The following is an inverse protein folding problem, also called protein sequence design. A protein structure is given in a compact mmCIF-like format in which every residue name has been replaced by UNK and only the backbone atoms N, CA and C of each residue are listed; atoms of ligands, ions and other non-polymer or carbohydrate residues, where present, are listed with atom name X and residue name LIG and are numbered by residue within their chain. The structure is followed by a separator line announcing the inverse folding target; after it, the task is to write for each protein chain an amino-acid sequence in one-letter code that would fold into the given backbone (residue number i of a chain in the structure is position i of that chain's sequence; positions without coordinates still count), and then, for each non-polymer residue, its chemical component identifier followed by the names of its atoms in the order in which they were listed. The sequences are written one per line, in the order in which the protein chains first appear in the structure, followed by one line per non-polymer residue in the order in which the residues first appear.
data_IF_705288122748
#
_entry.id   IF_705288122748
#
_cell.length_a   1.000
_cell.length_b   1.000
_cell.length_c   1.000
_cell.angle_alpha   90.00
_cell.angle_beta   90.00
_cell.angle_gamma   90.00
#
_symmetry.space_group_name_H-M   'P 1'
#
loop_
_entity.id
_entity.type
_entity.pdbx_description
1 polymer ?
#
# COMPACT_ATOMS: atom_id res chain seq x y z
N UNK A 1 -6.33 -15.09 -8.85
CA UNK A 1 -7.87 -14.50 -8.77
C UNK A 1 -8.47 -15.91 -8.55
N UNK A 2 -9.42 -15.61 -7.55
CA UNK A 2 -10.25 -17.24 -7.38
C UNK A 2 -11.45 -16.89 -8.51
N UNK A 3 -11.90 -17.61 -9.38
CA UNK A 3 -13.03 -17.67 -10.21
C UNK A 3 -14.57 -17.64 -9.35
N UNK A 4 -15.49 -17.07 -9.88
CA UNK A 4 -17.08 -17.56 -9.02
C UNK A 4 -17.45 -16.44 -7.99
N UNK A 5 -16.67 -15.41 -8.10
CA UNK A 5 -16.67 -14.04 -7.15
C UNK A 5 -18.33 -13.25 -7.57
N UNK A 6 -17.93 -13.01 -8.66
CA UNK A 6 -19.13 -11.76 -9.32
C UNK A 6 -20.00 -12.69 -9.47
N UNK A 7 -20.45 -14.64 -9.62
CA UNK A 7 -21.74 -14.95 -9.63
C UNK A 7 -22.09 -14.99 -8.34
N UNK A 8 -21.31 -15.64 -6.88
CA UNK A 8 -21.27 -15.19 -5.77
C UNK A 8 -22.12 -14.12 -5.07
N UNK A 9 -21.70 -13.32 -6.00
CA UNK A 9 -22.18 -11.53 -5.33
C UNK A 9 -23.59 -11.34 -5.73
N UNK A 10 -23.89 -12.20 -7.01
CA UNK A 10 -25.34 -12.32 -7.83
C UNK A 10 -26.23 -13.15 -6.84
N UNK A 11 -25.68 -13.91 -6.84
CA UNK A 11 -26.54 -14.90 -5.64
C UNK A 11 -27.23 -14.37 -4.39
N UNK A 12 -26.10 -13.28 -3.83
CA UNK A 12 -26.04 -12.59 -2.38
C UNK A 12 -27.49 -11.47 -2.83
N UNK A 13 -27.57 -11.01 -4.21
CA UNK A 13 -28.45 -9.81 -4.75
C UNK A 13 -29.53 -10.28 -4.57
N UNK A 14 -29.43 -11.49 -5.32
CA UNK A 14 -31.14 -12.39 -5.24
C UNK A 14 -31.36 -12.66 -4.00
N UNK A 15 -30.83 -13.35 -2.69
CA UNK A 15 -31.14 -13.45 -1.76
C UNK A 15 -31.67 -12.14 -1.12
N UNK A 16 -31.34 -10.74 -1.28
CA UNK A 16 -31.45 -10.02 -0.65
C UNK A 16 -30.49 -9.71 0.76
N UNK A 17 -29.27 -10.54 0.44
CA UNK A 17 -28.55 -10.19 1.55
C UNK A 17 -26.92 -9.80 0.91
N UNK A 18 -27.10 -8.38 0.45
CA UNK A 18 -26.05 -7.88 0.55
C UNK A 18 -24.52 -7.61 0.93
N UNK A 19 -22.99 -7.47 1.01
CA UNK A 19 -22.53 -7.11 1.75
C UNK A 19 -22.34 -5.82 1.41
N UNK A 20 -22.68 -5.27 3.12
CA UNK A 20 -22.79 -3.65 3.14
C UNK A 20 -21.43 -2.96 3.97
N UNK A 21 -21.27 -2.00 3.52
CA UNK A 21 -20.07 -1.49 3.35
C UNK A 21 -20.35 -0.11 4.05
N UNK A 22 -19.12 0.11 5.04
CA UNK A 22 -18.92 1.81 5.03
C UNK A 22 -17.85 2.10 4.80
N UNK A 23 -17.61 3.06 3.77
CA UNK A 23 -16.52 4.03 3.33
C UNK A 23 -15.99 4.80 4.71
N UNK A 24 -15.05 5.10 4.94
CA UNK A 24 -14.14 5.94 5.89
C UNK A 24 -13.04 7.04 4.81
N UNK A 25 -13.32 8.17 4.41
CA UNK A 25 -12.31 8.65 3.46
C UNK A 25 -13.17 8.87 1.90
N UNK A 26 -13.50 9.65 1.52
CA UNK A 26 -14.10 10.35 0.01
C UNK A 26 -13.45 10.67 -0.49
N UNK A 27 -11.79 10.46 -0.33
CA UNK A 27 -10.83 11.01 -1.50
C UNK A 27 -11.07 10.68 -2.59
N UNK A 28 -10.02 10.82 -3.20
CA UNK A 28 -9.81 10.06 -4.60
C UNK A 28 -9.90 9.02 -5.23
N UNK A 29 -9.11 7.99 -4.09
CA UNK A 29 -9.54 6.32 -4.11
C UNK A 29 -10.62 6.18 -3.78
N UNK A 30 -11.60 6.85 -2.58
CA UNK A 30 -12.99 6.69 -1.96
C UNK A 30 -13.60 6.91 -3.21
N UNK A 31 -13.75 8.26 -3.73
CA UNK A 31 -14.39 8.22 -4.86
C UNK A 31 -14.57 7.86 -6.23
N UNK A 32 -13.67 7.09 -6.46
CA UNK A 32 -13.42 5.71 -7.42
C UNK A 32 -14.13 4.80 -6.81
N UNK A 33 -14.06 3.99 -5.45
CA UNK A 33 -14.57 2.74 -4.91
C UNK A 33 -16.01 3.01 -4.96
N UNK A 34 -16.48 4.18 -4.18
CA UNK A 34 -17.91 4.75 -4.58
C UNK A 34 -18.67 4.50 -6.08
N UNK A 35 -18.27 4.88 -6.97
CA UNK A 35 -18.44 4.42 -8.31
C UNK A 35 -18.39 2.86 -8.68
N UNK A 36 -17.69 2.29 -8.42
CA UNK A 36 -17.44 0.78 -8.77
C UNK A 36 -18.43 0.15 -7.64
N UNK A 37 -18.73 0.42 -6.26
CA UNK A 37 -19.52 -0.44 -5.35
C UNK A 37 -20.84 -0.03 -6.02
N UNK A 38 -21.41 0.69 -6.27
CA UNK A 38 -22.92 1.30 -7.23
C UNK A 38 -23.03 0.38 -8.14
N UNK A 39 -22.01 0.02 -8.83
CA UNK A 39 -22.24 -1.15 -10.15
C UNK A 39 -22.24 -2.46 -10.10
N UNK A 40 -21.72 -3.06 -8.76
CA UNK A 40 -21.73 -4.36 -8.51
C UNK A 40 -22.82 -5.40 -7.68
N UNK A 41 -23.38 -5.91 -8.18
CA UNK A 41 -24.70 -6.89 -7.48
C UNK A 41 -24.04 -7.28 -6.41
N UNK A 42 -24.45 -7.78 -5.30
CA UNK A 42 -24.59 -8.12 -4.28
C UNK A 42 -23.55 -7.26 -2.90
N UNK A 43 -23.11 -5.87 -3.18
CA UNK A 43 -22.29 -5.00 -2.49
C UNK A 43 -23.68 -3.79 -2.41
N UNK A 44 -23.59 -3.36 -1.23
CA UNK A 44 -23.98 -2.36 -0.71
C UNK A 44 -23.33 -0.98 -0.13
N UNK A 45 -23.27 0.01 -0.48
CA UNK A 45 -23.06 1.41 0.33
C UNK A 45 -23.80 1.36 0.75
N UNK A 46 -23.86 1.71 2.35
CA UNK A 46 -24.53 1.48 3.50
C UNK A 46 -24.34 3.15 4.10
N UNK A 47 -22.89 3.50 4.14
CA UNK A 47 -21.86 4.79 5.11
C UNK A 47 -20.81 5.16 3.95
N UNK A 48 -21.06 6.59 4.07
CA UNK A 48 -19.68 7.23 3.96
C UNK A 48 -19.27 8.29 4.90
N UNK A 49 -18.14 8.13 5.67
CA UNK A 49 -17.43 9.15 6.37
C UNK A 49 -16.53 9.76 6.05
N UNK A 50 -16.62 11.15 5.82
CA UNK A 50 -15.10 12.00 5.74
C UNK A 50 -15.52 13.57 6.02
N UNK A 51 -14.20 13.85 6.76
CA UNK A 51 -14.19 15.49 7.20
C UNK A 51 -15.06 16.38 6.68
N UNK A 52 -14.73 16.27 5.31
CA UNK A 52 -15.82 17.19 4.72
C UNK A 52 -16.73 16.22 3.70
N UNK A 53 -17.55 16.45 4.69
CA UNK A 53 -19.41 16.27 4.13
C UNK A 53 -19.98 16.49 2.86
N UNK A 54 -19.59 17.70 2.43
CA UNK A 54 -19.67 17.87 1.37
C UNK A 54 -18.83 17.57 0.07
N UNK A 55 -17.33 17.30 0.11
CA UNK A 55 -16.84 16.15 -0.68
C UNK A 55 -17.47 15.05 -0.90
N UNK A 56 -18.38 14.32 0.49
CA UNK A 56 -18.57 12.77 0.35
C UNK A 56 -19.64 12.93 0.10
N UNK A 57 -20.58 13.33 0.20
CA UNK A 57 -22.39 13.87 -0.18
C UNK A 57 -22.08 14.28 -2.20
N UNK A 58 -21.07 14.63 -2.52
CA UNK A 58 -20.94 15.67 -3.76
C UNK A 58 -20.35 14.14 -4.42
N UNK A 59 -19.46 13.27 -3.97
CA UNK A 59 -18.51 12.10 -4.70
C UNK A 59 -20.11 10.68 -4.96
N UNK A 60 -21.15 10.98 -4.15
CA UNK A 60 -22.44 10.21 -4.11
C UNK A 60 -22.79 10.57 -5.29
N UNK A 61 -23.37 12.48 -5.61
CA UNK A 61 -23.88 12.60 -6.18
C UNK A 61 -23.47 12.05 -7.77
N UNK A 62 -22.15 12.51 -8.25
CA UNK A 62 -21.31 12.60 -8.95
C UNK A 62 -21.34 10.96 -9.54
N UNK A 63 -22.03 9.98 -8.82
CA UNK A 63 -21.67 8.80 -9.14
C UNK A 63 -23.00 8.35 -9.42
N UNK A 64 -24.40 9.23 -9.29
CA UNK A 64 -25.70 8.78 -9.75
C UNK A 64 -25.96 8.71 -8.30
N UNK A 65 -26.29 8.72 -7.21
CA UNK A 65 -26.59 8.59 -6.27
C UNK A 65 -27.90 9.94 -6.00
N UNK A 66 -28.99 9.18 -6.00
CA UNK A 66 -30.27 10.32 -5.63
C UNK A 66 -29.94 11.08 -4.36
N UNK A 67 -30.08 12.40 -4.26
CA UNK A 67 -30.35 13.09 -3.30
C UNK A 67 -31.37 12.79 -2.42
N UNK A 68 -32.06 11.74 -2.25
CA UNK A 68 -33.26 11.41 -1.60
C UNK A 68 -32.85 10.09 -0.50
N UNK A 69 -31.69 9.72 -1.13
CA UNK A 69 -30.83 8.82 -0.32
C UNK A 69 -29.95 9.18 0.37
N UNK A 70 -29.78 10.23 0.24
CA UNK A 70 -28.47 10.59 1.39
C UNK A 70 -29.03 11.24 2.71
N UNK A 71 -28.95 10.64 3.79
CA UNK A 71 -29.07 10.83 5.17
C UNK A 71 -27.87 11.60 5.64
N UNK A 72 -28.23 12.22 6.36
CA UNK A 72 -27.22 13.66 7.45
C UNK A 72 -27.23 13.13 8.47
N UNK A 73 -27.63 12.04 9.15
CA UNK A 73 -27.94 12.26 10.59
C UNK A 73 -28.25 10.59 10.81
N UNK A 74 -29.23 9.81 10.85
CA UNK A 74 -29.57 8.36 10.49
C UNK A 74 -30.22 7.88 9.52
N UNK A 75 -30.16 6.93 8.91
CA UNK A 75 -30.95 6.18 8.44
C UNK A 75 -32.74 6.61 7.90
N UNK A 76 -32.93 7.45 6.74
CA UNK A 76 -34.61 7.60 6.95
C UNK A 76 -35.11 6.76 6.06
N UNK A 77 -34.30 5.39 5.24
CA UNK A 77 -35.28 4.65 4.28
C UNK A 77 -34.24 3.38 4.50
N UNK A 78 -34.58 2.25 4.13
CA UNK A 78 -33.41 1.03 4.31
C UNK A 78 -33.00 1.36 3.16
N UNK A 79 -32.86 2.01 1.90
CA UNK A 79 -31.63 2.35 0.78
C UNK A 79 -31.00 3.63 1.22
N UNK A 80 -31.28 4.38 2.62
CA UNK A 80 -30.30 5.51 2.67
C UNK A 80 -28.46 5.07 2.52
N UNK A 81 -28.05 6.24 1.98
CA UNK A 81 -26.08 6.33 2.35
C UNK A 81 -26.54 6.91 3.66
N UNK A 82 -25.96 6.62 4.64
CA UNK A 82 -25.39 7.77 5.91
C UNK A 82 -24.33 8.72 5.43
N UNK A 83 -24.37 9.99 5.21
CA UNK A 83 -22.93 10.97 5.00
C UNK A 83 -22.83 11.78 5.99
N UNK A 84 -21.54 11.46 6.99
CA UNK A 84 -21.22 11.98 8.14
C UNK A 84 -19.91 12.53 8.19
N UNK A 85 -19.77 13.06 8.82
CA UNK A 85 -18.31 13.84 9.46
C UNK A 85 -17.51 12.99 10.62
N UNK A 86 -18.67 12.00 10.65
CA UNK A 86 -18.21 11.11 12.34
C UNK A 86 -17.76 9.82 11.88
N UNK A 87 -16.44 9.14 12.08
CA UNK A 87 -16.29 7.88 11.23
C UNK A 87 -16.67 6.68 12.30
N UNK A 88 -16.54 7.10 13.83
CA UNK A 88 -17.30 5.87 14.67
C UNK A 88 -18.37 6.17 14.59
N UNK A 89 -19.87 6.97 14.36
CA UNK A 89 -20.82 6.44 13.70
C UNK A 89 -21.17 5.88 12.65
N UNK A 90 -19.95 5.95 11.72
CA UNK A 90 -20.43 5.07 10.95
C UNK A 90 -19.56 3.91 10.65
N UNK A 91 -18.74 3.43 11.40
CA UNK A 91 -18.77 1.90 11.93
C UNK A 91 -19.10 1.64 12.47
N UNK A 92 -20.16 1.92 13.28
CA UNK A 92 -21.12 1.66 14.47
C UNK A 92 -22.19 1.47 13.58
N UNK A 93 -22.71 1.52 12.48
CA UNK A 93 -23.80 0.77 12.24
C UNK A 93 -23.89 -0.65 12.17
N UNK A 94 -24.97 -1.15 12.61
CA UNK A 94 -25.35 -2.70 13.24
C UNK A 94 -24.89 -3.47 12.11
N UNK A 95 -25.51 -2.95 10.89
CA UNK A 95 -25.64 -3.50 9.64
C UNK A 95 -24.24 -3.47 8.28
N UNK A 96 -23.70 -2.77 9.07
CA UNK A 96 -22.20 -3.12 8.58
C UNK A 96 -21.33 -3.65 8.30
N UNK A 97 -21.13 -5.04 7.44
CA UNK A 97 -20.36 -6.14 7.33
C UNK A 97 -19.10 -5.73 7.04
N UNK A 98 -18.67 -4.48 5.99
CA UNK A 98 -17.14 -4.30 5.75
C UNK A 98 -16.73 -2.93 5.96
N UNK A 99 -15.64 -2.41 7.06
CA UNK A 99 -15.22 -0.98 6.97
C UNK A 99 -14.00 -0.92 5.80
N UNK A 100 -14.40 -0.07 4.80
CA UNK A 100 -13.21 0.34 4.23
C UNK A 100 -12.70 1.56 4.72
N UNK A 101 -11.54 1.66 5.12
CA UNK A 101 -10.37 2.53 5.53
C UNK A 101 -9.57 3.37 4.50
N UNK A 102 -9.92 4.40 4.10
CA UNK A 102 -9.32 5.40 3.22
C UNK A 102 -8.85 6.44 3.37
N UNK A 103 -8.28 6.62 4.57
CA UNK A 103 -8.67 8.45 4.95
C UNK A 103 -6.58 8.96 4.49
N UNK A 104 -5.79 8.01 3.89
CA UNK A 104 -4.44 8.14 3.69
C UNK A 104 -3.91 8.87 4.61
N UNK A 105 -4.31 8.81 6.47
CA UNK A 105 -4.08 9.35 7.31
C UNK A 105 -3.64 7.99 8.44
N UNK A 106 -2.15 7.99 8.40
CA UNK A 106 -2.01 6.79 9.54
C UNK A 106 -2.27 6.08 10.74
N UNK A 107 -2.07 7.01 11.68
CA UNK A 107 -2.65 7.18 12.70
C UNK A 107 -4.22 7.23 12.84
N UNK A 108 -5.21 7.99 12.10
CA UNK A 108 -6.71 8.03 12.00
C UNK A 108 -6.86 6.40 11.16
N UNK A 109 -6.19 6.15 10.32
CA UNK A 109 -6.52 4.43 9.72
C UNK A 109 -6.58 3.29 11.22
N UNK A 110 -5.36 3.35 11.75
CA UNK A 110 -5.23 2.68 12.67
C UNK A 110 -6.21 2.67 13.81
N UNK A 111 -6.69 4.09 14.48
CA UNK A 111 -7.80 4.11 15.40
C UNK A 111 -8.87 3.76 14.29
N UNK A 112 -9.48 3.99 13.27
CA UNK A 112 -10.68 3.17 12.70
C UNK A 112 -10.79 2.18 12.80
N UNK A 113 -9.45 1.26 11.99
CA UNK A 113 -9.56 0.02 11.75
C UNK A 113 -9.87 -0.92 13.37
N UNK A 114 -9.12 -0.19 14.47
CA UNK A 114 -9.58 -0.97 15.59
C UNK A 114 -10.88 -0.29 16.40
N UNK A 115 -11.18 0.49 15.81
CA UNK A 115 -13.01 0.93 16.21
C UNK A 115 -13.71 -0.12 15.52
N UNK A 116 -13.52 -0.65 14.22
CA UNK A 116 -14.20 -1.42 13.13
C UNK A 116 -14.35 -3.10 14.00
N UNK A 117 -12.49 -2.96 14.32
CA UNK A 117 -12.58 -4.39 15.06
C UNK A 117 -13.32 -4.77 16.54
N UNK A 118 -13.41 -3.86 17.28
CA UNK A 118 -14.09 -3.38 18.71
C UNK A 118 -15.33 -3.59 18.11
N UNK A 119 -16.47 -3.30 17.18
CA UNK A 119 -17.54 -3.55 16.50
C UNK A 119 -18.08 -4.57 15.52
N UNK A 120 -16.85 -5.83 15.88
CA UNK A 120 -16.93 -7.02 15.16
C UNK A 120 -16.91 -6.83 13.28
N UNK A 121 -16.49 -5.81 12.92
CA UNK A 121 -16.27 -5.90 11.53
C UNK A 121 -15.18 -6.29 10.82
N UNK A 122 -15.28 -6.52 9.76
CA UNK A 122 -13.94 -6.95 9.05
C UNK A 122 -13.79 -5.84 8.16
N UNK A 123 -12.26 -5.04 7.52
CA UNK A 123 -11.92 -4.53 7.27
C UNK A 123 -11.09 -4.50 5.97
N UNK A 124 -10.81 -3.75 5.24
CA UNK A 124 -10.20 -3.29 3.61
C UNK A 124 -9.57 -2.17 3.99
N UNK A 125 -7.96 -2.02 4.10
CA UNK A 125 -7.40 -1.11 3.96
C UNK A 125 -7.00 -0.58 3.10
N UNK A 126 -7.15 1.06 2.84
CA UNK A 126 -6.75 1.67 1.64
C UNK A 126 -5.22 2.24 2.19
N UNK A 127 -5.10 2.43 3.27
CA UNK A 127 -4.23 3.59 3.88
C UNK A 127 -2.89 2.94 4.13
N UNK A 128 -2.24 2.50 3.26
CA UNK A 128 -1.13 1.66 3.06
C UNK A 128 0.06 1.89 4.26
N UNK A 129 0.27 3.64 4.68
CA UNK A 129 0.76 3.98 5.44
C UNK A 129 0.58 3.03 7.18
N UNK A 130 -0.47 2.82 7.22
CA UNK A 130 -0.93 2.08 8.37
C UNK A 130 -0.48 1.21 8.64
N UNK A 131 -0.43 -0.08 7.35
CA UNK A 131 0.21 -1.11 6.83
C UNK A 131 1.76 -1.64 7.14
N UNK A 132 2.44 -0.27 7.25
CA UNK A 132 3.89 -0.41 7.01
C UNK A 132 4.10 0.19 8.48
N UNK A 133 3.08 0.71 8.98
CA UNK A 133 3.12 1.67 10.74
C UNK A 133 2.71 0.43 11.70
N UNK A 134 2.07 -0.40 11.44
CA UNK A 134 1.86 -1.08 12.66
C UNK A 134 1.04 -2.26 11.85
N UNK A 135 0.98 -2.72 10.52
CA UNK A 135 -0.44 -3.94 9.76
C UNK A 135 0.17 -5.18 10.46
N UNK A 136 1.48 -5.85 10.72
CA UNK A 136 1.06 -7.16 11.78
C UNK A 136 0.97 -6.94 12.73
N UNK A 137 0.76 -5.90 13.70
CA UNK A 137 0.16 -5.95 14.69
C UNK A 137 -1.50 -5.81 14.95
N UNK A 138 -2.05 -5.24 13.77
CA UNK A 138 -3.64 -5.18 13.12
C UNK A 138 -3.96 -6.15 12.88
N UNK A 139 -3.23 -7.30 11.82
CA UNK A 139 -3.63 -8.55 11.29
C UNK A 139 -3.86 -9.46 12.65
N UNK A 140 -3.05 -9.31 13.12
CA UNK A 140 -2.84 -10.65 14.92
C UNK A 140 -4.31 -9.89 15.18
N UNK A 141 -4.03 -9.10 15.99
CA UNK A 141 -5.71 -8.10 16.61
C UNK A 141 -6.88 -8.71 16.24
N UNK A 142 -6.88 -8.80 14.38
CA UNK A 142 -7.96 -9.22 13.95
C UNK A 142 -8.47 -10.58 13.92
N UNK A 143 -7.62 -11.17 13.52
CA UNK A 143 -7.12 -12.95 13.78
C UNK A 143 -7.56 -13.46 15.15
N UNK A 144 -7.37 -12.33 16.23
CA UNK A 144 -7.78 -12.90 17.27
C UNK A 144 -9.00 -12.51 17.90
N UNK A 145 -10.32 -12.25 17.29
CA UNK A 145 -11.08 -11.61 16.90
C UNK A 145 -12.01 -12.67 16.09
N UNK A 146 -11.55 -13.13 15.05
CA UNK A 146 -11.73 -14.11 14.32
C UNK A 146 -12.65 -13.15 13.29
N UNK A 147 -11.68 -12.16 12.69
CA UNK A 147 -12.28 -11.01 11.56
C UNK A 147 -10.80 -11.05 10.19
N UNK A 148 -11.49 -10.53 9.01
CA UNK A 148 -10.64 -10.53 8.08
C UNK A 148 -10.11 -9.31 7.94
N UNK A 149 -8.91 -9.03 8.50
CA UNK A 149 -8.16 -7.46 7.93
C UNK A 149 -7.40 -7.70 6.12
N UNK A 150 -7.87 -7.08 5.46
CA UNK A 150 -7.23 -7.43 4.35
C UNK A 150 -6.94 -6.08 3.54
N UNK A 151 -5.13 -5.83 2.90
CA UNK A 151 -4.80 -4.71 1.76
C UNK A 151 -5.88 -4.38 1.12
N UNK A 152 -6.04 -3.58 0.09
CA UNK A 152 -7.13 -3.23 -0.54
C UNK A 152 -6.09 -3.63 -2.28
N UNK A 153 -6.96 -4.67 -2.48
CA UNK A 153 -6.84 -5.01 -4.65
C UNK A 153 -6.95 -3.39 -5.07
N UNK A 154 -6.22 -4.00 -6.29
CA UNK A 154 -6.22 -2.25 -6.61
C UNK A 154 -4.94 -1.34 -6.70
N UNK A 155 -4.61 -2.09 -5.30
CA UNK A 155 -3.22 -1.15 -5.04
C UNK A 155 -2.10 -2.24 -5.17
N UNK A 156 -1.00 -1.74 -5.23
CA UNK A 156 0.11 -2.53 -5.94
C UNK A 156 0.57 -3.62 -4.78
N UNK A 157 0.68 -3.49 -3.49
CA UNK A 157 0.81 -4.47 -2.84
C UNK A 157 0.36 -5.87 -2.68
N UNK A 158 -1.41 -5.38 -2.89
CA UNK A 158 -2.42 -6.91 -2.68
C UNK A 158 -2.01 -7.33 -4.52
N UNK A 159 -1.31 -6.66 -5.37
CA UNK A 159 -1.52 -7.09 -6.89
C UNK A 159 -0.27 -8.05 -6.54
N UNK A 160 1.06 -7.23 -6.09
CA UNK A 160 2.31 -8.33 -6.07
C UNK A 160 2.02 -9.86 -4.88
N UNK A 161 0.85 -9.24 -3.41
CA UNK A 161 0.99 -10.40 -3.06
C UNK A 161 0.49 -11.35 -3.71
N UNK A 162 -0.86 -11.22 -4.69
CA UNK A 162 -1.66 -12.03 -5.60
C UNK A 162 -0.26 -13.11 -6.49
N UNK A 163 1.00 -12.08 -7.24
CA UNK A 163 1.93 -12.61 -8.33
C UNK A 163 2.67 -13.80 -7.44
N UNK A 164 2.58 -13.82 -6.58
CA UNK A 164 3.86 -13.97 -5.13
C UNK A 164 2.84 -15.64 -4.89
N UNK A 165 1.97 -15.55 -4.71
CA UNK A 165 1.13 -16.47 -4.57
C UNK A 165 0.74 -17.46 -5.37
N UNK A 166 0.55 -16.90 -6.51
CA UNK A 166 0.05 -17.72 -7.62
C UNK A 166 1.76 -18.37 -8.30
N UNK A 167 3.01 -17.60 -7.85
CA UNK A 167 4.05 -18.23 -7.98
C UNK A 167 4.52 -19.65 -7.35
N UNK A 168 4.07 -19.67 -5.86
CA UNK A 168 4.34 -20.38 -4.53
C UNK A 168 3.41 -21.40 -4.91
N UNK A 169 1.55 -21.17 -5.14
CA UNK A 169 1.17 -22.45 -5.16
C UNK A 169 1.19 -23.75 -6.40
N UNK A 170 2.14 -22.82 -7.36
CA UNK A 170 2.50 -23.54 -9.21
C UNK A 170 3.92 -24.28 -8.31
N UNK A 171 4.57 -24.09 -7.40
CA UNK A 171 6.07 -24.82 -7.13
C UNK A 171 7.12 -23.63 -7.35
N UNK A 172 6.96 -22.89 -7.69
CA UNK A 172 7.56 -22.10 -8.37
C UNK A 172 9.09 -21.31 -7.16
N UNK A 173 10.05 -21.08 -7.33
CA UNK A 173 10.61 -19.91 -6.39
C UNK A 173 10.56 -18.97 -7.00
N UNK A 174 10.19 -17.72 -5.81
CA UNK A 174 10.32 -16.09 -5.46
C UNK A 174 11.73 -15.96 -6.16
N UNK A 175 12.07 -15.52 -6.55
CA UNK A 175 13.34 -14.66 -6.98
C UNK A 175 13.47 -13.29 -6.31
N UNK A 176 12.31 -12.60 -7.08
CA UNK A 176 12.49 -11.51 -6.71
C UNK A 176 10.44 -10.99 -6.85
N UNK A 177 10.45 -10.05 -5.85
CA UNK A 177 8.32 -9.45 -6.55
C UNK A 177 8.86 -7.72 -6.38
N UNK A 178 8.20 -7.07 -7.05
CA UNK A 178 7.69 -5.55 -6.65
C UNK A 178 7.14 -4.95 -7.83
N UNK A 179 7.24 -3.72 -7.97
CA UNK A 179 6.62 -2.77 -8.51
C UNK A 179 7.21 -1.90 -9.26
N UNK A 180 7.38 -1.07 -10.57
CA UNK A 180 7.08 -0.01 -11.56
C UNK A 180 7.41 1.60 -10.41
N UNK A 181 7.83 2.33 -10.97
CA UNK A 181 7.99 3.78 -10.25
C UNK A 181 8.98 4.87 -11.26
N UNK A 182 8.79 5.58 -11.30
CA UNK A 182 9.26 6.95 -11.71
C UNK A 182 10.52 7.42 -9.83
N UNK A 183 11.65 6.89 -10.41
CA UNK A 183 12.50 7.03 -9.62
C UNK A 183 13.99 7.22 -10.22
N UNK A 184 15.47 7.93 -9.78
CA UNK A 184 16.59 8.27 -10.07
C UNK A 184 17.14 8.58 -9.07
N UNK A 185 18.69 8.67 -8.93
CA UNK A 185 19.61 9.96 -8.22
C UNK A 185 19.41 11.02 -7.93
N UNK A 186 18.87 11.24 -6.74
CA UNK A 186 18.77 12.81 -6.23
C UNK A 186 17.22 13.23 -6.77
N UNK A 187 16.31 11.53 -6.69
CA UNK A 187 15.04 12.35 -6.81
C UNK A 187 14.21 12.29 -5.16
N UNK A 188 15.02 11.83 -4.27
CA UNK A 188 15.05 11.48 -2.92
C UNK A 188 15.06 13.06 -2.52
N UNK A 189 15.27 14.10 -2.78
CA UNK A 189 15.59 15.77 -2.44
C UNK A 189 14.24 16.20 -2.91
N UNK A 190 13.41 15.54 -3.28
CA UNK A 190 12.25 16.01 -4.12
C UNK A 190 11.27 16.50 -2.67
N UNK A 191 10.81 17.94 -3.20
CA UNK A 191 10.11 19.13 -2.40
C UNK A 191 8.55 19.20 -3.11
N UNK A 192 7.74 19.26 -2.28
CA UNK A 192 6.33 19.77 -2.79
C UNK A 192 6.33 21.00 -3.65
N UNK A 193 7.65 21.72 -4.02
CA UNK A 193 8.15 22.74 -5.20
C UNK A 193 8.26 22.47 -5.94
N UNK A 194 9.48 21.16 -5.71
CA UNK A 194 10.07 20.57 -7.25
C UNK A 194 9.39 19.91 -7.74
N UNK A 195 8.53 18.99 -7.45
CA UNK A 195 7.65 17.44 -7.48
C UNK A 195 7.14 17.82 -8.81
N UNK A 196 6.40 18.51 -9.59
CA UNK A 196 5.81 18.63 -11.06
C UNK A 196 7.22 18.79 -12.00
N UNK A 197 8.11 19.23 -11.65
CA UNK A 197 8.88 19.65 -12.73
C UNK A 197 9.89 17.95 -12.80
N UNK A 198 10.17 17.37 -11.64
CA UNK A 198 10.22 15.80 -11.74
C UNK A 198 9.43 15.14 -11.99
N UNK A 199 8.39 15.19 -11.81
CA UNK A 199 7.17 13.93 -12.33
C UNK A 199 6.87 14.30 -13.69
N UNK A 200 7.52 15.40 -14.18
CA UNK A 200 7.17 15.59 -15.84
C UNK A 200 5.49 16.31 -16.10
N UNK A 201 4.97 16.96 -15.15
CA UNK A 201 3.50 17.50 -15.13
C UNK A 201 4.00 19.03 -15.20
N UNK A 202 2.93 19.46 -16.36
CA UNK A 202 2.84 21.15 -15.91
C UNK A 202 2.06 20.95 -14.57
N UNK A 203 3.21 22.44 -14.05
CA UNK A 203 2.35 23.26 -12.59
C UNK A 203 0.87 23.33 -12.87
N UNK A 204 0.90 24.46 -13.61
CA UNK A 204 -0.76 25.00 -13.68
C UNK A 204 -1.58 23.80 -13.78
N UNK A 205 -1.67 22.73 -15.10
CA UNK A 205 -2.50 21.75 -15.08
C UNK A 205 -2.99 21.07 -13.94
N UNK A 206 -1.34 20.87 -13.03
CA UNK A 206 -1.41 19.45 -12.27
C UNK A 206 -2.26 20.37 -10.70
N UNK A 207 -2.17 21.79 -10.67
CA UNK A 207 -2.88 22.25 -9.66
C UNK A 207 -4.36 22.50 -10.12
N UNK A 208 -4.74 22.94 -11.46
CA UNK A 208 -6.11 22.98 -11.86
C UNK A 208 -7.34 21.82 -11.31
N UNK A 209 -6.09 20.83 -11.70
CA UNK A 209 -6.92 19.37 -11.70
C UNK A 209 -6.76 18.73 -10.13
N UNK A 210 -6.48 19.44 -9.13
CA UNK A 210 -6.38 18.88 -7.65
C UNK A 210 -5.11 18.50 -7.11
N UNK A 211 -4.26 17.84 -7.69
CA UNK A 211 -3.44 17.01 -7.55
C UNK A 211 -2.72 17.54 -6.03
N UNK A 212 -2.31 16.55 -5.12
CA UNK A 212 -2.26 16.63 -3.97
C UNK A 212 -0.25 17.11 -4.32
N UNK A 213 0.22 17.87 -3.93
CA UNK A 213 1.60 18.04 -4.01
C UNK A 213 2.50 17.18 -3.13
N UNK A 214 2.08 17.02 -2.14
CA UNK A 214 2.89 16.49 -1.05
C UNK A 214 2.76 14.66 -1.48
N UNK A 215 1.55 14.25 -2.05
CA UNK A 215 1.31 12.38 -2.12
C UNK A 215 2.08 12.50 -3.43
N UNK A 216 2.35 13.09 -4.18
CA UNK A 216 3.43 13.41 -5.37
C UNK A 216 4.37 13.22 -5.48
N UNK A 217 4.77 14.40 -4.30
CA UNK A 217 6.50 13.80 -3.76
C UNK A 217 6.89 12.57 -3.26
N UNK A 218 5.76 12.04 -2.17
CA UNK A 218 5.97 10.83 -1.90
C UNK A 218 6.23 9.87 -2.71
N UNK A 219 5.66 9.85 -4.21
CA UNK A 219 6.11 8.69 -5.38
C UNK A 219 6.68 9.28 -5.74
N UNK A 220 7.93 10.58 -5.72
CA UNK A 220 8.69 10.80 -6.80
C UNK A 220 10.12 10.29 -5.61
N UNK A 221 10.29 11.11 -4.25
CA UNK A 221 11.04 10.80 -3.92
C UNK A 221 11.36 9.33 -2.87
N UNK A 222 10.45 8.28 -3.77
CA UNK A 222 10.63 6.97 -3.42
C UNK A 222 10.10 6.56 -1.69
N UNK A 223 9.49 7.03 -1.17
CA UNK A 223 8.76 6.99 -0.07
C UNK A 223 7.85 5.93 -0.16
N UNK A 224 7.07 6.29 -1.30
CA UNK A 224 5.83 5.45 -1.28
C UNK A 224 6.23 4.18 -1.93
N UNK A 225 7.03 3.67 -2.72
CA UNK A 225 7.84 2.29 -2.98
C UNK A 225 8.07 2.17 -1.52
N UNK A 226 8.63 3.14 -0.86
CA UNK A 226 9.57 2.06 0.12
C UNK A 226 8.10 1.57 1.14
N UNK A 227 7.32 2.14 1.63
CA UNK A 227 6.14 2.36 2.26
C UNK A 227 5.61 0.54 1.63
N UNK A 228 4.84 0.48 0.29
CA UNK A 228 4.40 -0.33 -0.35
C UNK A 228 5.09 -1.43 0.04
N UNK A 229 6.68 -1.37 -0.45
CA UNK A 229 7.27 -2.60 -0.43
C UNK A 229 7.59 -3.37 1.25
N UNK A 230 7.72 -2.59 2.18
CA UNK A 230 7.64 -2.59 3.63
C UNK A 230 6.22 -3.55 3.58
N UNK A 231 5.05 -2.95 3.21
CA UNK A 231 4.07 -4.03 3.14
C UNK A 231 4.03 -5.35 2.36
N UNK A 232 4.67 -5.34 0.90
CA UNK A 232 4.91 -6.63 0.31
C UNK A 232 5.95 -7.54 0.95
N UNK A 233 6.89 -7.13 1.74
CA UNK A 233 7.74 -8.20 2.44
C UNK A 233 7.39 -8.38 3.78
N UNK A 234 6.37 -7.42 4.56
CA UNK A 234 5.74 -7.91 5.62
C UNK A 234 4.23 -8.96 5.29
N UNK A 235 3.76 -8.94 4.46
CA UNK A 235 2.81 -9.94 3.94
C UNK A 235 3.19 -10.99 3.16
N UNK A 236 4.35 -11.24 2.41
CA UNK A 236 4.76 -12.15 1.32
C UNK A 236 6.08 -13.02 2.40
N UNK A 237 6.78 -11.99 3.26
CA UNK A 237 8.04 -12.83 3.77
C UNK A 237 9.02 -12.56 3.16
N UNK A 238 8.87 -12.02 1.94
CA UNK A 238 10.29 -11.69 0.82
C UNK A 238 11.08 -10.80 1.84
N UNK A 239 12.78 -11.33 1.38
CA UNK A 239 13.66 -10.26 2.15
C UNK A 239 13.83 -8.75 1.75
N UNK A 240 14.21 -7.96 2.78
CA UNK A 240 14.05 -6.15 2.40
C UNK A 240 15.81 -6.15 2.30
N UNK A 241 16.19 -5.06 0.42
CA UNK A 241 17.63 -4.93 0.72
C UNK A 241 18.19 -4.45 1.68
N UNK A 242 19.55 -4.61 1.98
CA UNK A 242 20.34 -4.28 3.05
C UNK A 242 20.17 -2.68 2.91
N UNK A 243 20.07 -2.04 1.59
CA UNK A 243 20.89 -0.84 1.18
C UNK A 243 19.56 0.11 1.44
N UNK A 244 18.34 -0.23 1.12
CA UNK A 244 17.35 0.02 0.81
C UNK A 244 16.80 -0.45 -1.10
N UNK A 245 16.09 0.28 -1.47
CA UNK A 245 15.50 -0.38 -2.55
C UNK A 245 16.35 0.46 -3.76
N UNK A 246 16.91 -0.50 -4.73
CA UNK A 246 17.89 -0.09 -5.86
C UNK A 246 16.90 0.44 -6.79
N UNK A 247 15.72 0.59 -7.15
CA UNK A 247 15.47 1.50 -7.80
C UNK A 247 16.11 1.54 -9.62
N UNK A 248 16.35 0.29 -9.56
CA UNK A 248 16.89 -0.08 -11.08
C UNK A 248 16.28 0.20 -12.15
N UNK A 249 16.74 0.73 -13.32
CA UNK A 249 16.06 1.47 -14.65
C UNK A 249 16.11 -0.04 -15.65
N UNK A 250 14.64 -0.87 -15.58
CA UNK A 250 14.17 -2.02 -16.32
C UNK A 250 13.53 -2.18 -16.69
N UNK A 251 13.64 -2.22 -17.82
CA UNK A 251 11.87 -3.02 -18.70
C UNK A 251 11.96 -4.66 -18.64
N UNK A 252 10.20 -4.61 -19.05
CA UNK A 252 9.64 -5.65 -18.76
C UNK A 252 10.72 -6.83 -19.50
N UNK A 253 11.46 -6.82 -20.38
CA UNK A 253 12.03 -7.59 -21.08
C UNK A 253 13.51 -8.05 -20.32
N UNK A 254 13.73 -7.26 -19.59
CA UNK A 254 15.05 -7.42 -18.82
C UNK A 254 14.79 -7.68 -17.25
N UNK A 255 13.55 -7.62 -16.86
CA UNK A 255 13.20 -8.56 -15.59
C UNK A 255 14.16 -9.62 -14.76
N UNK A 256 14.01 -10.73 -16.07
CA UNK A 256 14.51 -11.89 -15.37
C UNK A 256 15.96 -11.95 -14.94
N UNK A 257 16.56 -10.84 -16.18
CA UNK A 257 18.09 -11.04 -16.17
C UNK A 257 18.86 -10.36 -15.32
N UNK A 258 17.93 -8.79 -14.70
CA UNK A 258 18.41 -8.34 -14.07
C UNK A 258 18.08 -8.08 -12.18
N UNK A 259 16.70 -8.89 -12.23
CA UNK A 259 16.50 -9.08 -11.12
C UNK A 259 16.66 -10.00 -10.59
N UNK A 260 17.54 -11.11 -10.64
CA UNK A 260 18.37 -12.29 -10.63
C UNK A 260 19.69 -12.37 -9.27
N UNK A 261 20.05 -13.20 -8.28
CA UNK A 261 21.16 -13.08 -8.07
C UNK A 261 22.52 -12.75 -8.42
N UNK A 262 23.31 -11.72 -8.17
CA UNK A 262 24.43 -11.54 -8.40
C UNK A 262 25.46 -12.82 -9.04
N UNK A 263 25.62 -13.78 -8.41
CA UNK A 263 25.99 -14.91 -8.29
C UNK A 263 25.39 -15.58 -9.42
N UNK A 264 24.32 -15.52 -9.98
CA UNK A 264 23.83 -15.94 -11.35
C UNK A 264 23.62 -14.96 -12.09
N UNK A 265 24.29 -13.70 -12.22
CA UNK A 265 24.80 -12.75 -13.08
C UNK A 265 23.87 -11.57 -13.47
N UNK A 266 22.86 -11.26 -12.16
CA UNK A 266 22.49 -10.49 -12.53
C UNK A 266 22.50 -9.61 -11.02
N UNK A 267 21.37 -8.56 -10.55
CA UNK A 267 21.86 -7.50 -9.41
C UNK A 267 21.50 -7.16 -8.48
N UNK A 268 20.46 -8.31 -7.71
CA UNK A 268 20.25 -8.75 -6.24
C UNK A 268 21.21 -9.28 -5.58
N UNK A 269 21.07 -9.17 -4.84
CA UNK A 269 22.14 -9.70 -3.37
C UNK A 269 22.07 -11.11 -2.86
N UNK A 270 20.53 -11.55 -3.12
CA UNK A 270 19.89 -12.66 -2.42
C UNK A 270 18.72 -13.07 -3.84
N UNK A 271 18.06 -14.47 -3.55
CA UNK A 271 16.56 -14.46 -4.18
C UNK A 271 15.68 -13.99 -3.02
N UNK A 272 14.81 -13.90 -3.57
CA UNK A 272 13.50 -14.14 -2.23
C UNK A 272 13.50 -12.43 -1.42
N UNK A 273 13.43 -11.54 -2.37
CA UNK A 273 13.45 -10.37 -2.10
C UNK A 273 12.81 -9.39 -2.80
N UNK A 274 12.32 -8.52 -2.12
CA UNK A 274 11.31 -7.38 -2.67
C UNK A 274 12.15 -5.92 -3.80
N UNK A 275 11.92 -5.65 -4.68
CA UNK A 275 12.47 -4.77 -5.28
C UNK A 275 11.59 -3.29 -6.24
N UNK A 276 12.46 -2.44 -6.17
CA UNK A 276 11.30 -1.59 -7.16
C UNK A 276 12.20 -1.21 -8.40
N UNK A 277 11.51 -0.92 -9.63
CA UNK A 277 12.12 -0.59 -10.87
C UNK A 277 11.71 0.65 -11.45
N UNK A 278 12.44 1.74 -11.93
CA UNK A 278 12.57 2.51 -12.63
C UNK A 278 12.34 2.65 -13.90
N UNK A 279 10.94 3.37 -14.26
CA UNK A 279 10.59 3.94 -15.54
C UNK A 279 11.87 5.04 -16.34
N UNK A 280 13.19 5.53 -15.74
CA UNK A 280 14.36 6.17 -16.38
C UNK A 280 15.00 5.74 -15.66
N UNK A 281 16.37 6.17 -16.47
CA UNK A 281 17.73 5.63 -16.28
C UNK A 281 17.70 6.87 -15.16
N UNK A 282 19.43 7.47 -15.11
CA UNK A 282 20.27 8.06 -14.30
C UNK A 282 20.28 9.35 -14.58
N UNK A 283 20.25 9.60 -16.02
CA UNK A 283 20.51 10.38 -16.83
C UNK A 283 18.93 11.19 -16.84
N UNK A 284 17.91 10.27 -16.69
CA UNK A 284 16.86 10.59 -16.66
C UNK A 284 15.71 10.37 -18.03
N UNK A 285 16.33 9.39 -18.61
CA UNK A 285 16.34 9.12 -20.15
C UNK A 285 14.83 7.87 -19.96
N UNK A 286 13.47 7.52 -21.07
CA UNK A 286 13.15 6.89 -20.76
C UNK A 286 13.64 5.35 -21.07
N UNK A 287 13.09 4.34 -20.09
CA UNK A 287 13.74 2.78 -20.10
C UNK A 287 12.32 2.31 -21.42
N UNK A 288 13.04 1.49 -22.27
CA UNK A 288 12.15 0.89 -22.90
C UNK A 288 11.30 -0.03 -22.42
N UNK A 289 10.00 -0.48 -22.88
CA UNK A 289 9.09 -1.48 -22.37
C UNK A 289 8.95 -1.50 -20.52
N UNK A 290 9.24 0.16 -20.32
CA UNK A 290 9.13 0.49 -18.55
C UNK A 290 7.77 -0.12 -18.12
N UNK A 291 7.60 -0.26 -16.48
CA UNK A 291 6.70 -0.80 -15.97
C UNK A 291 6.30 0.01 -14.70
N UNK A 292 6.30 1.52 -15.11
CA UNK A 292 5.93 2.72 -14.18
C UNK A 292 4.77 2.72 -13.41
N UNK A 293 3.99 2.19 -13.93
CA UNK A 293 2.43 1.87 -13.33
C UNK A 293 2.44 0.57 -12.88
N UNK A 294 2.93 -0.65 -13.27
CA UNK A 294 2.84 -2.03 -13.03
C UNK A 294 3.44 -2.73 -11.76
N UNK A 295 2.91 -4.01 -11.79
CA UNK A 295 3.80 -4.89 -10.33
C UNK A 295 4.42 -5.93 -11.32
N UNK A 296 5.55 -6.72 -10.36
CA UNK A 296 6.35 -7.85 -10.96
C UNK A 296 6.67 -8.79 -10.02
N UNK A 297 6.76 -10.49 -10.48
CA UNK A 297 7.48 -11.39 -10.06
C UNK A 297 8.51 -12.37 -11.03
N UNK A 298 9.41 -12.12 -10.34
CA UNK A 298 10.64 -13.06 -10.82
C UNK A 298 10.47 -14.16 -10.34
N UNK A 299 10.14 -15.57 -11.31
CA UNK A 299 10.54 -16.78 -10.54
C UNK A 299 11.81 -17.18 -10.96
N UNK A 300 12.47 -18.53 -10.36
CA UNK A 300 13.12 -18.79 -10.86
C UNK A 300 13.13 -21.06 -10.51
N UNK A 301 13.77 -21.45 -11.12
CA UNK A 301 14.29 -23.06 -11.39
C UNK A 301 15.33 -23.39 -11.65
N UNK A 302 15.86 -24.48 -10.84
CA UNK A 302 16.67 -25.49 -10.82
C UNK A 302 16.18 -26.30 -12.05
N UNK A 303 15.18 -26.96 -12.15
CA UNK A 303 14.50 -28.04 -13.25
C UNK A 303 14.89 -27.61 -14.62
N UNK A 304 15.74 -28.71 -15.27
CA UNK A 304 15.62 -28.54 -16.71
C UNK A 304 14.72 -28.03 -17.90
N UNK A 305 13.37 -29.11 -17.13
CA UNK A 305 12.25 -29.34 -17.81
C UNK A 305 11.25 -27.93 -18.50
N UNK A 306 11.09 -27.55 -16.21
CA UNK A 306 10.80 -26.47 -16.31
C UNK A 306 10.94 -25.05 -16.97
N UNK A 307 12.45 -24.68 -16.79
CA UNK A 307 13.25 -23.90 -17.55
C UNK A 307 13.22 -23.84 -19.03
N UNK A 308 12.80 -24.94 -19.89
CA UNK A 308 12.33 -24.98 -20.93
C UNK A 308 10.79 -25.12 -21.45
N UNK A 309 10.15 -25.34 -20.69
CA UNK A 309 8.46 -24.64 -20.63
C UNK A 309 8.44 -23.28 -20.55
N UNK A 310 9.26 -22.45 -19.83
CA UNK A 310 9.55 -20.89 -19.67
C UNK A 310 9.67 -20.62 -20.81
N UNK A 311 10.34 -21.03 -21.87
CA UNK A 311 10.71 -20.57 -23.37
C UNK A 311 9.85 -20.59 -24.12
N UNK A 312 9.53 -22.24 -24.20
CA UNK A 312 8.28 -23.01 -25.39
C UNK A 312 7.13 -22.47 -25.10
N UNK A 313 6.47 -21.65 -23.78
CA UNK A 313 5.77 -21.16 -23.77
C UNK A 313 5.78 -19.35 -23.41
N UNK A 314 7.01 -19.08 -24.30
CA UNK A 314 6.91 -17.50 -24.43
C UNK A 314 6.84 -16.50 -23.53
N UNK A 315 7.35 -17.23 -22.36
CA UNK A 315 7.56 -16.80 -21.25
C UNK A 315 8.93 -15.51 -21.08
N UNK A 316 8.91 -13.95 -20.99
CA UNK A 316 10.47 -13.53 -21.06
C UNK A 316 10.73 -13.86 -19.66
N UNK A 317 12.44 -14.61 -20.38
CA UNK A 317 13.38 -15.17 -19.40
C UNK A 317 14.36 -14.64 -19.38
N UNK A 318 15.33 -14.89 -18.72
CA UNK A 318 16.81 -14.63 -19.18
C UNK A 318 17.40 -15.59 -20.24
N UNK A 319 18.94 -15.55 -20.44
CA UNK A 319 19.66 -16.04 -21.83
C UNK A 319 19.52 -17.71 -21.05
N UNK A 320 19.78 -18.25 -19.88
CA UNK A 320 19.48 -19.59 -19.64
C UNK A 320 18.10 -20.47 -19.60
N UNK A 321 17.50 -19.43 -19.40
CA UNK A 321 16.12 -20.10 -19.48
C UNK A 321 15.35 -20.41 -17.89
N UNK A 322 16.55 -20.31 -16.85
CA UNK A 322 16.09 -20.27 -15.28
C UNK A 322 15.34 -19.62 -14.35
N UNK A 323 15.47 -18.05 -15.31
CA UNK A 323 14.67 -17.33 -14.29
C UNK A 323 13.23 -16.92 -15.49
N UNK A 324 12.63 -16.24 -15.15
CA UNK A 324 11.01 -15.78 -16.28
C UNK A 324 10.33 -14.94 -15.27
N UNK A 325 9.86 -14.07 -15.63
CA UNK A 325 9.49 -12.93 -14.96
C UNK A 325 7.42 -12.94 -15.81
N UNK A 326 6.71 -12.70 -14.87
CA UNK A 326 5.76 -12.44 -15.26
C UNK A 326 5.20 -10.92 -14.51
N UNK A 327 4.06 -10.35 -15.35
CA UNK A 327 3.91 -8.64 -14.63
C UNK A 327 2.47 -8.59 -15.03
N UNK A 328 2.01 -7.64 -14.19
CA UNK A 328 0.71 -6.07 -14.75
C UNK A 328 1.15 -5.23 -14.81
N UNK A 329 1.11 -4.72 -15.86
CA UNK A 329 1.13 -3.53 -16.85
C UNK A 329 0.64 -2.25 -16.06
N UNK A 330 -0.71 -2.36 -15.05
CA UNK A 330 -1.10 -1.07 -14.82
C UNK A 330 -1.57 -1.74 -13.50
N UNK A 331 -2.81 -1.11 -12.42
CA UNK A 331 -2.75 -0.79 -11.44
C UNK A 331 -3.89 0.11 -11.30
N UNK A 332 -5.23 0.07 -10.84
CA UNK A 332 -6.41 0.85 -10.73
C UNK A 332 -7.02 1.36 -9.76
N UNK A 333 -6.43 2.44 -8.97
CA UNK A 333 -6.66 3.00 -7.80
C UNK A 333 -7.79 3.06 -7.23
N UNK A 334 -8.93 2.71 -6.39
CA UNK A 334 -10.16 2.44 -5.96
C UNK A 334 -11.35 1.43 -7.19
N UNK A 335 -10.43 1.36 -8.29
CA UNK A 335 -11.27 0.68 -9.29
C UNK A 335 -11.56 -0.62 -9.14
N UNK A 336 -10.67 -1.52 -8.15
CA UNK A 336 -10.47 -2.58 -8.23
C UNK A 336 -10.82 -3.77 -7.04
N UNK A 337 -11.25 -2.67 -5.73
CA UNK A 337 -11.45 -2.67 -4.44
C UNK A 337 -12.53 -3.62 -4.24
N UNK A 338 -13.40 -3.79 -5.21
CA UNK A 338 -14.71 -4.57 -4.52
C UNK A 338 -14.27 -6.10 -4.93
N UNK A 339 -12.82 -6.65 -5.73
CA UNK A 339 -11.83 -7.57 -5.39
C UNK A 339 -11.66 -8.21 -3.71
N UNK A 340 -11.36 -7.30 -3.27
CA UNK A 340 -10.67 -7.54 -1.89
C UNK A 340 -12.34 -7.39 -0.74
N UNK A 341 -13.24 -6.35 -1.30
CA UNK A 341 -14.76 -6.60 -0.61
C UNK A 341 -15.43 -7.91 -0.80
N UNK A 342 -15.52 -8.23 -2.33
CA UNK A 342 -16.18 -9.43 -2.03
C UNK A 342 -15.37 -10.95 -1.56
N UNK A 343 -14.10 -10.87 -1.69
CA UNK A 343 -13.06 -11.90 -0.86
C UNK A 343 -13.39 -11.80 0.58
N UNK A 344 -13.36 -10.84 1.14
CA UNK A 344 -13.45 -10.29 2.30
C UNK A 344 -15.10 -11.13 3.33
N UNK A 345 -15.89 -10.61 2.65
CA UNK A 345 -17.07 -10.64 2.61
C UNK A 345 -17.85 -11.94 1.85
N UNK A 346 -17.68 -12.63 0.85
CA UNK A 346 -18.21 -13.68 0.53
C UNK A 346 -17.02 -15.33 1.15
N UNK A 347 -15.63 -14.63 1.37
CA UNK A 347 -15.08 -16.22 1.81
C UNK A 347 -13.91 -15.77 3.04
N UNK A 348 -14.05 -14.88 3.45
CA UNK A 348 -13.53 -14.62 4.76
C UNK A 348 -12.01 -14.36 4.50
N UNK A 349 -11.62 -13.96 3.25
CA UNK A 349 -9.98 -13.84 3.10
C UNK A 349 -9.62 -12.85 2.68
N UNK A 350 -8.51 -12.13 2.92
CA UNK A 350 -7.66 -11.19 2.25
C UNK A 350 -7.22 -11.39 1.06
N UNK A 351 -7.05 -10.16 0.30
CA UNK A 351 -6.37 -10.07 -0.73
C UNK A 351 -4.75 -9.72 -0.62
N UNK A 352 -4.41 -10.01 0.66
CA UNK A 352 -3.02 -10.02 1.11
C UNK A 352 -3.22 -9.01 2.42
N UNK A 353 -2.17 -9.43 3.61
CA UNK A 353 -2.12 -8.91 4.95
C UNK A 353 -0.68 -8.99 5.50
N UNK A 354 -0.50 -7.90 5.79
CA UNK A 354 0.99 -8.04 6.42
C UNK A 354 0.57 -9.22 8.00
N UNK A 355 1.77 -10.03 7.89
CA UNK A 355 1.78 -11.22 8.47
C UNK A 355 3.08 -11.41 9.80
N UNK A 356 4.01 -10.31 9.16
CA UNK A 356 5.69 -10.38 10.38
C UNK A 356 6.28 -8.86 10.04
N UNK A 357 6.61 -8.31 11.30
CA UNK A 357 7.44 -7.01 11.18
C UNK A 357 8.97 -7.75 10.28
N UNK A 358 9.35 -7.40 9.24
CA UNK A 358 10.24 -7.74 8.78
C UNK A 358 10.93 -7.07 8.18
N UNK A 359 10.26 -5.46 7.81
CA UNK A 359 10.67 -4.39 7.03
C UNK A 359 10.15 -3.00 8.24
N UNK A 360 11.13 -2.15 7.78
CA UNK A 360 10.35 -0.59 7.76
C UNK A 360 11.12 0.00 7.33
N UNK A 361 9.91 1.17 7.28
CA UNK A 361 10.08 2.53 6.66
C UNK A 361 10.58 3.48 7.38
N UNK A 362 12.06 4.27 7.44
CA UNK A 362 12.62 4.99 8.18
C UNK A 362 12.93 6.50 8.06
N UNK A 363 12.57 7.22 8.64
CA UNK A 363 12.60 8.94 7.83
C UNK A 363 14.23 9.35 7.73
N UNK A 364 14.69 9.93 6.37
CA UNK A 364 15.95 10.54 6.57
C UNK A 364 15.66 11.91 5.99
N UNK A 365 16.49 12.63 6.56
CA UNK A 365 16.63 14.05 6.36
C UNK A 365 17.03 14.36 4.91
N UNK A 366 15.55 14.73 4.26
CA UNK A 366 15.97 15.46 2.96
C UNK A 366 16.41 16.80 2.66
N UNK A 367 17.49 17.93 4.04
CA UNK A 367 18.51 18.59 3.90
C UNK A 367 18.91 18.94 5.00
N UNK A 368 19.52 19.69 5.62
CA UNK A 368 20.13 20.27 7.06
C UNK A 368 18.66 20.10 7.95
N UNK A 369 18.46 20.12 9.03
CA UNK A 369 17.40 20.10 9.81
C UNK A 369 18.51 20.84 11.14
N UNK A 370 18.12 22.47 11.49
CA UNK A 370 18.35 22.91 12.58
C UNK A 370 18.18 22.32 13.98
N UNK A 371 18.38 22.27 15.25
CA UNK A 371 17.19 22.52 16.46
C UNK A 371 15.80 22.85 16.37
N UNK A 372 15.44 22.46 17.05
CA UNK A 372 13.95 23.09 17.11
C UNK A 372 12.67 22.98 15.65
N UNK A 373 13.37 22.25 14.73
CA UNK A 373 12.77 22.26 13.43
C UNK A 373 11.90 20.94 13.60
N UNK A 374 10.22 21.84 12.92
CA UNK A 374 9.80 21.01 13.17
C UNK A 374 9.55 20.01 11.66
N UNK A 375 9.31 18.76 12.17
CA UNK A 375 9.00 17.34 10.65
C UNK A 375 7.94 17.33 10.25
N UNK A 376 8.01 18.05 9.49
CA UNK A 376 6.49 17.69 8.24
C UNK A 376 6.02 16.07 7.56
N UNK A 377 7.06 15.12 8.10
CA UNK A 377 6.57 14.01 7.18
C UNK A 377 6.92 13.48 6.06
N UNK A 378 5.85 12.39 5.97
CA UNK A 378 6.03 12.02 4.23
C UNK A 378 5.28 12.95 3.06
N UNK A 379 6.43 12.98 1.68
CA UNK A 379 5.74 13.68 0.82
C UNK A 379 6.39 15.41 1.04
N UNK A 380 6.81 15.60 2.22
CA UNK A 380 7.11 17.28 2.62
C UNK A 380 8.56 17.42 2.40
N UNK A 381 9.57 18.71 3.00
CA UNK A 381 10.26 19.06 2.80
C UNK A 381 11.28 18.37 3.67
N UNK A 382 11.18 17.63 4.68
CA UNK A 382 11.98 18.36 5.58
C UNK A 382 12.91 16.32 5.36
N UNK A 383 11.99 15.41 5.13
CA UNK A 383 12.16 13.60 5.50
C UNK A 383 11.64 13.49 4.11
N UNK A 384 12.42 12.28 3.93
CA UNK A 384 11.93 10.94 3.05
C UNK A 384 11.52 9.82 3.66
N UNK A 385 11.04 8.84 3.15
CA UNK A 385 11.13 7.59 3.39
C UNK A 385 12.40 6.68 2.53
N UNK A 386 12.50 6.16 3.52
CA UNK A 386 13.93 4.93 3.25
C UNK A 386 13.76 3.44 4.17
N UNK A 387 13.61 2.25 2.63
CA UNK A 387 13.17 0.91 3.13
C UNK A 387 14.23 0.61 4.17
N UNK A 388 13.86 -0.04 5.19
CA UNK A 388 15.37 -0.86 5.93
C UNK A 388 14.88 -2.52 6.38
N UNK A 389 15.57 -3.01 6.60
CA UNK A 389 15.32 -4.22 7.37
C UNK A 389 14.92 -3.73 9.17
N UNK A 390 13.64 -4.57 9.36
CA UNK A 390 13.13 -4.36 10.77
C UNK A 390 14.26 -4.08 11.80
N UNK A 391 15.10 -5.54 11.82
CA UNK A 391 15.90 -5.53 12.54
C UNK A 391 17.04 -4.07 12.88
N UNK A 392 17.22 -3.89 11.77
CA UNK A 392 18.67 -2.85 11.36
C UNK A 392 17.94 -1.21 12.11
N UNK A 393 16.82 -1.15 11.75
CA UNK A 393 16.18 0.10 11.84
C UNK A 393 15.90 0.20 13.53
N UNK A 394 15.77 -0.98 14.26
CA UNK A 394 15.09 -0.96 15.80
C UNK A 394 17.05 -0.76 16.61
N UNK A 395 17.75 -1.81 15.65
CA UNK A 395 19.36 -1.38 16.44
C UNK A 395 19.60 0.16 16.01
N UNK A 396 19.62 1.10 15.10
CA UNK A 396 19.88 2.13 14.75
C UNK A 396 19.01 3.20 15.68
N UNK A 397 17.93 2.58 16.48
CA UNK A 397 16.59 3.39 16.71
C UNK A 397 15.92 4.51 15.88
N UNK A 398 15.74 3.86 14.70
CA UNK A 398 15.56 4.98 13.45
C UNK A 398 14.24 5.50 13.68
N UNK A 399 13.51 6.20 13.92
CA UNK A 399 12.31 6.96 13.52
C UNK A 399 11.55 6.22 12.65
N UNK A 400 10.62 6.20 12.35
CA UNK A 400 9.58 5.51 11.28
C UNK A 400 9.10 6.73 10.99
N UNK A 401 8.46 6.52 9.37
CA UNK A 401 8.45 7.85 8.30
C UNK A 401 6.87 8.25 9.40
N UNK A 402 6.19 7.07 8.99
CA UNK A 402 4.56 7.36 9.77
C UNK A 402 3.90 8.14 11.00
N UNK A 403 5.44 7.86 12.02
CA UNK A 403 5.64 8.33 13.05
C UNK A 403 6.29 10.00 13.01
N UNK A 404 6.90 10.32 11.90
CA UNK A 404 7.89 11.51 11.85
C UNK A 404 7.12 12.84 11.93
N UNK A 405 6.46 12.81 11.24
CA UNK A 405 5.55 14.12 11.22
C UNK A 405 5.20 14.84 12.70
N UNK A 406 5.34 16.29 13.19
CA UNK A 406 5.19 17.00 14.01
C UNK A 406 5.96 16.74 15.17
N UNK A 407 7.09 15.48 15.24
CA UNK A 407 8.02 15.54 15.81
C UNK A 407 9.31 16.81 15.34
N UNK A 408 9.65 16.98 16.91
CA UNK A 408 11.04 18.43 17.01
C UNK A 408 12.30 18.04 16.88
N UNK A 409 12.91 18.39 15.92
CA UNK A 409 14.37 18.15 16.37
C UNK A 409 15.11 18.68 17.58
N UNK A 410 15.82 17.49 18.17
CA UNK A 410 16.29 17.98 19.65
C UNK A 410 17.80 18.57 19.40
N UNK A 411 18.21 18.06 18.75
CA UNK A 411 19.87 18.26 17.45
C UNK A 411 19.80 18.86 16.26
N UNK A 412 20.94 19.36 15.67
CA UNK A 412 20.99 19.46 14.35
C UNK A 412 20.81 17.90 14.17
N UNK A 413 20.28 17.65 12.89
CA UNK A 413 20.89 16.68 11.42
C UNK A 413 21.20 17.20 10.38
N UNK A 414 22.01 16.35 9.74
CA UNK A 414 22.49 16.79 8.61
C UNK A 414 21.53 15.84 7.33
N UNK A 415 21.99 16.83 6.41
CA UNK A 415 20.93 16.28 4.76
C UNK A 415 21.78 14.70 4.37
N UNK A 416 20.63 13.61 4.48
CA UNK A 416 20.63 12.39 3.96
C UNK A 416 21.24 11.56 5.43
N UNK A 417 21.28 11.79 6.35
CA UNK A 417 21.21 11.10 7.77
C UNK A 417 20.15 10.14 8.02
N UNK A 418 20.02 9.21 9.02
CA UNK A 418 18.85 8.59 9.48
C UNK A 418 18.78 9.36 10.41
N UNK A 419 17.49 9.72 10.92
CA UNK A 419 16.52 9.91 11.80
C UNK A 419 16.32 9.53 12.59
N UNK A 420 16.53 9.63 13.82
CA UNK A 420 16.67 8.59 15.11
C UNK A 420 16.27 9.27 16.29
N UNK A 421 15.05 8.60 17.40
CA UNK A 421 14.54 8.92 18.54
C UNK A 421 15.76 9.73 19.23
N UNK A 422 16.95 9.90 19.44
CA UNK A 422 18.06 10.31 20.26
C UNK A 422 17.77 11.78 19.28
N UNK A 423 17.19 11.95 18.33
CA UNK A 423 17.78 13.34 17.72
C UNK A 423 16.36 14.51 17.77
N UNK A 424 15.43 13.28 18.03
CA UNK A 424 13.77 14.48 18.45
C UNK A 424 13.16 14.52 19.76
N UNK A 425 12.72 15.27 20.28
CA UNK A 425 12.03 15.63 21.43
C UNK A 425 10.96 14.20 21.82
N UNK A 426 10.13 14.39 21.18
CA UNK A 426 9.21 13.37 21.51
C UNK A 426 9.24 12.00 20.90
N UNK A 427 8.11 10.79 21.58
CA UNK A 427 8.34 9.47 21.11
C UNK A 427 6.86 9.07 20.28
N UNK A 428 6.90 10.21 20.09
CA UNK A 428 4.90 9.64 19.10
C UNK A 428 3.73 9.28 20.39
N UNK A 429 2.68 8.97 19.53
CA UNK A 429 1.56 8.41 20.32
C UNK A 429 2.23 6.63 21.15
N UNK A 430 1.67 6.63 22.37
CA UNK A 430 1.84 5.78 23.38
C UNK A 430 1.37 4.40 22.94
N UNK A 431 -0.14 4.32 22.34
CA UNK A 431 -0.79 3.13 21.72
C UNK A 431 -0.23 2.81 20.13
N UNK A 432 -0.02 3.79 19.66
CA UNK A 432 1.12 2.91 18.59
C UNK A 432 2.14 2.64 18.65
N UNK A 433 3.01 3.48 19.59
CA UNK A 433 4.40 2.57 20.44
C UNK A 433 4.01 0.86 20.95
N UNK A 434 3.26 1.14 21.46
CA UNK A 434 2.64 -0.27 22.25
C UNK A 434 2.56 -1.42 21.25
N UNK A 435 1.44 -0.61 20.16
CA UNK A 435 1.22 -1.78 19.19
C UNK A 435 2.87 -1.96 18.50
N UNK A 436 3.76 -1.25 17.98
CA UNK A 436 4.52 -1.62 17.54
C UNK A 436 5.70 -2.53 18.40
N UNK A 437 5.97 -2.25 19.57
CA UNK A 437 6.80 -3.47 20.28
C UNK A 437 6.23 -4.62 20.37
N UNK A 438 4.47 -4.74 20.42
CA UNK A 438 4.19 -6.33 20.36
C UNK A 438 4.86 -6.73 18.83
N UNK A 439 4.83 -5.99 17.97
CA UNK A 439 5.06 -6.57 16.71
C UNK A 439 6.91 -7.24 16.82
N UNK A 440 7.51 -6.97 17.75
CA UNK A 440 8.85 -7.21 17.65
C UNK A 440 8.92 -8.44 19.00
N UNK A 441 7.96 -8.50 19.53
CA UNK A 441 7.77 -9.49 20.55
C UNK A 441 7.09 -11.04 20.15
N UNK A 442 6.46 -10.97 18.50
CA UNK A 442 5.70 -11.97 18.07
C UNK A 442 6.67 -12.47 17.46
N UNK A 443 8.02 -12.23 16.92
CA UNK A 443 9.02 -12.99 15.72
C UNK A 443 9.40 -13.95 16.48
N UNK A 444 9.47 -14.06 17.64
CA UNK A 444 9.93 -15.20 17.98
C UNK A 444 9.26 -16.83 18.05
N UNK A 445 7.86 -16.49 17.73
CA UNK A 445 7.37 -17.72 17.63
C UNK A 445 7.01 -18.30 16.24
N UNK A 446 7.65 -17.82 15.27
CA UNK A 446 7.33 -18.66 14.09
C UNK A 446 9.18 -19.06 13.62
N UNK A 447 9.89 -19.03 14.35
CA UNK A 447 11.06 -20.22 13.39
C UNK A 447 11.30 -21.71 13.79
#
# INVERSE_FOLDING_TARGET
MIAGLYEDLCQRATAGRPIRLALIGAGTFGGMAIRQCLRVPGIELVAVADLDIIRAATALRDAGVNQERLAFSAPTRDDSIVVTADAEAAIALEHVDVVIEATGSPLSAVRHIRLAFAAGKDVVNVTVEADALVGPALSAEAASLGLTYSLAYGDQPALICELVDWARVNGFDVVSAGKGTLHKPGFEWTSPDTVWTRYGMDATQADAAGYDRRMFTSFVDGTKSAIEMAVVASATGLAVPKAGLGFLPVGIDELPSTLRPRHAGGQLERSGIVEAVSAIDADGEPVANDLRWGVFVVVGTDDSDVARCFRDYGLTTDTTGKFAALWRNNHLVGMELMTSVATVGLLGRPTGVPKSHCAEVVAVAKRDLPEQMEIDGEGGYTVFGKLMPAENARSEGAVPIGLARGLRTARHVSQGDLLTWDDVDEAGPDDIRTLRESMFNNVAVSA
#
